data_IF_084915990500
#
_entry.id   IF_084915990500
#
_cell.length_a   1.000
_cell.length_b   1.000
_cell.length_c   1.000
_cell.angle_alpha   90.00
_cell.angle_beta   90.00
_cell.angle_gamma   90.00
#
_symmetry.space_group_name_H-M   'P 1'
#
loop_
_entity.id
_entity.type
_entity.pdbx_description
1 polymer ?
#
# COMPACT_ATOMS: atom_id res chain seq x y z
N UNK A 1 16.54 -18.94 0.86
CA UNK A 1 15.18 -19.66 1.16
C UNK A 1 14.24 -18.72 1.03
N UNK A 2 13.05 -18.91 -0.25
CA UNK A 2 12.32 -18.04 -0.11
C UNK A 2 11.64 -19.15 0.37
N UNK A 3 10.69 -18.70 1.52
CA UNK A 3 9.50 -19.34 2.24
C UNK A 3 8.11 -18.32 1.63
N UNK A 4 7.78 -19.13 0.49
CA UNK A 4 6.51 -19.20 0.17
C UNK A 4 5.43 -20.20 0.54
N UNK A 5 5.28 -20.01 1.61
CA UNK A 5 4.95 -21.41 2.40
C UNK A 5 3.39 -20.40 2.50
N UNK A 6 2.32 -21.05 1.04
CA UNK A 6 1.07 -21.23 1.12
C UNK A 6 0.57 -22.08 2.22
N UNK A 7 0.25 -21.53 3.24
CA UNK A 7 0.11 -22.20 4.22
C UNK A 7 -1.58 -22.14 4.19
N UNK A 8 -2.27 -23.68 3.93
CA UNK A 8 -3.31 -23.30 3.75
C UNK A 8 -4.27 -22.82 5.62
N UNK A 9 -3.70 -23.09 6.51
CA UNK A 9 -4.08 -22.08 7.23
C UNK A 9 -3.25 -20.88 8.06
N UNK A 10 -2.55 -19.79 7.13
CA UNK A 10 -1.42 -18.52 7.12
C UNK A 10 -2.77 -17.65 7.24
N UNK A 11 -2.53 -16.50 8.02
CA UNK A 11 -3.20 -15.36 8.02
C UNK A 11 -2.98 -14.84 6.63
N UNK A 12 -2.10 -14.67 5.97
CA UNK A 12 -1.67 -14.11 4.88
C UNK A 12 -1.42 -14.82 3.79
N UNK A 13 -1.96 -14.22 2.46
CA UNK A 13 -1.68 -15.37 1.01
C UNK A 13 -0.65 -14.11 0.23
N UNK A 14 0.28 -15.02 -0.78
CA UNK A 14 0.91 -14.34 -1.88
C UNK A 14 0.03 -13.80 -2.85
N UNK A 15 -0.33 -12.68 -2.27
CA UNK A 15 -0.81 -12.27 -3.86
C UNK A 15 -0.03 -11.04 -5.22
N UNK A 16 0.97 -11.69 -4.96
CA UNK A 16 2.07 -11.35 -5.78
C UNK A 16 1.48 -11.25 -7.20
N UNK A 17 1.17 -12.62 -8.24
CA UNK A 17 0.95 -13.53 -9.11
C UNK A 17 -0.22 -12.17 -9.25
N UNK A 18 -1.49 -12.30 -8.59
CA UNK A 18 -2.90 -11.56 -8.99
C UNK A 18 -2.60 -10.07 -8.70
N UNK A 19 -1.69 -9.49 -7.94
CA UNK A 19 -1.45 -8.00 -8.20
C UNK A 19 -0.76 -8.32 -9.60
N UNK A 20 0.00 -8.53 -9.85
CA UNK A 20 0.72 -8.64 -10.99
C UNK A 20 -0.09 -8.68 -12.35
N UNK A 21 -1.05 -9.49 -12.42
CA UNK A 21 -1.96 -9.55 -13.33
C UNK A 21 -2.81 -8.51 -13.35
N UNK A 22 -3.75 -7.84 -12.41
CA UNK A 22 -4.14 -6.97 -12.41
C UNK A 22 -3.59 -5.17 -12.87
N UNK A 23 -2.13 -5.35 -12.61
CA UNK A 23 -1.55 -4.05 -12.18
C UNK A 23 -0.19 -3.87 -12.19
N UNK A 24 0.40 -5.01 -13.51
CA UNK A 24 1.61 -4.99 -13.43
C UNK A 24 2.55 -3.65 -13.65
N UNK A 25 1.79 -2.53 -14.02
CA UNK A 25 2.76 -1.20 -14.65
C UNK A 25 2.74 -0.62 -13.42
N UNK A 26 1.67 -0.97 -11.98
CA UNK A 26 2.31 -0.16 -10.83
C UNK A 26 3.43 -1.23 -10.03
N UNK A 27 3.64 -2.10 -10.57
CA UNK A 27 4.94 -2.48 -9.87
C UNK A 27 6.22 -3.25 -10.10
N UNK A 28 7.11 -2.91 -9.24
CA UNK A 28 8.49 -2.89 -9.54
C UNK A 28 9.33 -3.97 -9.74
N UNK A 29 10.44 -4.46 -11.01
CA UNK A 29 10.68 -5.91 -10.95
C UNK A 29 11.04 -6.31 -9.61
N UNK A 30 10.49 -7.76 -9.24
CA UNK A 30 10.66 -7.95 -8.03
C UNK A 30 10.03 -8.09 -6.93
N UNK A 31 9.00 -6.95 -7.23
CA UNK A 31 7.73 -6.79 -6.15
C UNK A 31 7.29 -8.00 -5.49
N UNK A 32 6.93 -7.90 -4.30
CA UNK A 32 5.90 -8.84 -3.46
C UNK A 32 5.48 -8.37 -2.60
N UNK A 33 4.03 -8.81 -2.66
CA UNK A 33 2.69 -8.69 -2.00
C UNK A 33 2.39 -10.01 -1.40
N UNK A 34 2.75 -9.81 0.27
CA UNK A 34 1.99 -10.60 0.96
C UNK A 34 0.93 -10.20 2.12
N UNK A 35 -0.28 -10.29 2.19
CA UNK A 35 -0.97 -9.88 2.69
C UNK A 35 -2.34 -10.46 3.11
N UNK A 36 -2.86 -10.54 4.38
CA UNK A 36 -4.34 -11.14 4.22
C UNK A 36 -5.74 -10.37 3.34
N UNK A 37 -6.99 -11.46 2.85
CA UNK A 37 -7.65 -10.97 2.00
C UNK A 37 -8.44 -9.66 2.04
N UNK A 38 -8.66 -8.82 3.39
CA UNK A 38 -9.09 -7.57 3.66
C UNK A 38 -7.99 -6.63 3.16
N UNK A 39 -7.09 -6.94 3.47
CA UNK A 39 -5.85 -5.90 3.46
C UNK A 39 -5.29 -6.04 1.94
N UNK A 40 -5.69 -6.91 1.22
CA UNK A 40 -5.60 -6.72 -0.06
C UNK A 40 -6.28 -5.89 -0.57
N UNK A 41 -7.70 -6.06 -0.30
CA UNK A 41 -8.57 -5.21 -1.26
C UNK A 41 -8.14 -3.94 -0.74
N UNK A 42 -8.26 -3.32 0.33
CA UNK A 42 -7.36 -1.89 0.76
C UNK A 42 -6.50 -1.63 -0.12
N UNK A 43 -5.06 -2.20 -0.17
CA UNK A 43 -4.01 -1.88 -0.93
C UNK A 43 -4.24 -1.77 -2.86
N UNK A 44 -5.42 -2.41 -3.43
CA UNK A 44 -6.01 -2.05 -4.41
C UNK A 44 -6.74 -1.04 -4.52
N UNK A 45 -7.77 -0.81 -3.59
CA UNK A 45 -8.10 0.39 -3.65
C UNK A 45 -7.17 2.21 -3.51
N UNK A 46 -6.30 1.75 -2.53
CA UNK A 46 -5.63 2.99 -2.89
C UNK A 46 -4.64 2.84 -3.85
N UNK A 47 -4.18 1.98 -4.77
CA UNK A 47 -3.38 2.08 -6.21
C UNK A 47 -4.16 2.39 -6.98
N UNK A 48 -5.62 2.59 -7.21
CA UNK A 48 -6.29 3.14 -7.82
C UNK A 48 -6.33 4.38 -7.88
N UNK A 49 -6.63 5.27 -6.59
CA UNK A 49 -6.24 6.13 -6.47
C UNK A 49 -5.26 6.66 -6.68
N UNK A 50 -3.72 6.04 -6.98
CA UNK A 50 -2.54 6.36 -7.16
C UNK A 50 -2.42 6.85 -8.70
N UNK A 51 -3.04 5.56 -9.48
CA UNK A 51 -3.03 5.99 -11.08
C UNK A 51 -3.84 6.78 -11.37
N UNK A 52 -4.55 7.85 -10.18
CA UNK A 52 -5.04 8.86 -10.58
C UNK A 52 -4.61 10.53 -10.59
N UNK A 53 -3.49 10.22 -9.89
CA UNK A 53 -2.31 11.28 -9.79
C UNK A 53 -1.59 11.51 -10.71
N UNK A 54 -1.28 10.94 -11.73
CA UNK A 54 -0.99 11.51 -13.35
C UNK A 54 0.03 10.38 -13.94
N UNK A 55 0.01 10.16 -14.97
CA UNK A 55 0.76 9.00 -16.20
C UNK A 55 2.08 9.36 -15.96
N UNK A 56 2.89 9.93 -15.40
CA UNK A 56 4.42 10.60 -15.72
C UNK A 56 4.75 10.71 -13.97
N UNK A 57 4.15 9.92 -13.44
CA UNK A 57 4.69 9.92 -12.03
C UNK A 57 5.60 8.64 -11.71
N UNK A 58 5.78 7.56 -12.68
CA UNK A 58 6.37 6.56 -12.87
C UNK A 58 6.39 5.63 -11.51
N UNK A 59 5.51 5.65 -10.66
CA UNK A 59 5.19 5.12 -9.59
C UNK A 59 5.29 3.73 -9.51
N UNK A 60 6.11 3.37 -8.85
CA UNK A 60 6.82 1.37 -8.78
C UNK A 60 6.30 0.91 -7.12
N UNK A 61 5.46 0.05 -6.49
CA UNK A 61 5.57 -0.56 -5.78
C UNK A 61 6.64 -1.88 -5.72
N UNK A 62 7.40 -1.64 -4.45
CA UNK A 62 8.75 -2.71 -4.68
C UNK A 62 8.07 -3.52 -3.53
N UNK A 63 7.43 -3.41 -2.44
CA UNK A 63 7.31 -4.64 -1.65
C UNK A 63 5.73 -3.83 -0.64
N UNK A 64 4.97 -4.98 -0.79
CA UNK A 64 3.98 -5.17 0.39
C UNK A 64 3.48 -6.21 1.16
N UNK A 65 4.28 -6.22 2.07
CA UNK A 65 4.34 -7.53 2.84
C UNK A 65 3.52 -7.32 4.35
N UNK A 66 2.68 -7.82 5.02
CA UNK A 66 2.35 -7.81 6.56
C UNK A 66 3.30 -9.75 6.96
N UNK A 67 4.07 -9.17 7.73
CA UNK A 67 4.99 -10.59 8.93
C UNK A 67 4.21 -10.78 9.68
N UNK A 68 3.28 -10.57 10.23
CA UNK A 68 2.24 -11.25 10.83
C UNK A 68 2.07 -12.80 10.53
N UNK A 69 2.82 -13.86 10.64
CA UNK A 69 2.23 -15.20 10.16
C UNK A 69 3.51 -16.17 10.56
N UNK A 70 4.28 -15.42 11.18
CA UNK A 70 5.47 -16.68 11.84
C UNK A 70 5.48 -16.13 13.66
N UNK A 71 5.29 -17.02 13.98
CA UNK A 71 5.46 -17.21 15.59
C UNK A 71 5.92 -15.66 16.21
N UNK A 72 5.06 -14.66 16.76
CA UNK A 72 5.44 -13.46 17.57
C UNK A 72 6.27 -12.77 16.83
N UNK A 73 6.40 -11.94 15.91
CA UNK A 73 7.40 -11.09 15.19
C UNK A 73 6.05 -10.26 14.36
N UNK A 74 5.02 -9.47 15.02
CA UNK A 74 4.95 -8.12 14.60
C UNK A 74 5.60 -7.38 13.71
N UNK A 75 5.28 -7.02 12.78
CA UNK A 75 6.13 -6.19 11.49
C UNK A 75 5.37 -6.30 10.07
N UNK A 76 5.79 -4.93 9.09
CA UNK A 76 5.44 -5.07 8.01
C UNK A 76 6.57 -4.74 6.86
N UNK A 77 6.86 -4.56 5.75
CA UNK A 77 7.52 -4.43 4.68
C UNK A 77 6.55 -3.40 3.99
N UNK A 78 6.83 -2.30 3.55
CA UNK A 78 6.14 -1.38 2.39
C UNK A 78 7.32 -0.76 1.72
N UNK A 79 7.38 -0.81 0.42
CA UNK A 79 8.22 0.33 -0.21
C UNK A 79 7.85 0.30 -1.44
N UNK A 80 7.93 1.87 -2.09
CA UNK A 80 7.53 2.31 -3.60
C UNK A 80 8.57 3.25 -3.88
N UNK A 81 8.67 3.46 -5.03
CA UNK A 81 9.23 4.18 -5.39
C UNK A 81 8.35 5.22 -6.36
N UNK A 82 8.43 6.60 -6.84
CA UNK A 82 7.85 7.64 -7.21
C UNK A 82 8.55 8.69 -8.25
N UNK A 83 8.63 8.78 -9.41
CA UNK A 83 9.66 10.12 -9.89
C UNK A 83 8.37 11.44 -10.75
N UNK A 84 7.91 11.84 -10.46
CA UNK A 84 6.66 12.82 -10.85
C UNK A 84 7.42 14.22 -10.60
N UNK A 85 6.40 14.74 -10.30
CA UNK A 85 6.79 16.33 -9.95
C UNK A 85 6.98 16.74 -8.31
N UNK A 86 7.47 17.10 -7.78
CA UNK A 86 7.34 17.75 -6.22
C UNK A 86 5.83 17.66 -5.40
N UNK A 87 4.86 17.91 -6.19
CA UNK A 87 3.34 18.11 -6.07
C UNK A 87 3.04 16.26 -5.78
N UNK A 88 3.13 15.59 -7.32
CA UNK A 88 2.80 14.76 -7.36
C UNK A 88 3.35 13.50 -6.35
N UNK A 89 4.71 13.83 -6.24
CA UNK A 89 5.62 12.87 -5.05
C UNK A 89 5.17 13.25 -3.32
N UNK A 90 5.02 14.54 -3.04
CA UNK A 90 4.00 14.41 -1.98
C UNK A 90 2.92 13.87 -2.15
N UNK A 91 2.20 13.74 -2.95
CA UNK A 91 0.82 13.51 -3.26
C UNK A 91 1.04 11.91 -2.88
N UNK A 92 1.53 11.43 -3.84
CA UNK A 92 1.65 9.57 -3.75
C UNK A 92 2.71 9.25 -2.51
N UNK A 93 3.46 10.51 -1.86
CA UNK A 93 4.10 10.13 -0.87
C UNK A 93 2.78 9.60 0.60
N UNK A 94 1.77 10.89 0.56
CA UNK A 94 0.67 11.10 1.30
C UNK A 94 0.13 10.11 1.16
N UNK A 95 -0.25 9.71 -0.10
CA UNK A 95 -1.30 8.42 0.00
C UNK A 95 -0.44 7.17 0.63
N UNK A 96 0.36 6.69 0.55
CA UNK A 96 1.30 5.42 0.73
C UNK A 96 1.51 5.56 2.33
N UNK A 97 1.48 6.70 2.95
CA UNK A 97 1.76 6.60 4.34
C UNK A 97 0.40 6.58 5.01
N UNK A 98 -0.58 6.94 4.23
CA UNK A 98 -1.71 6.76 4.71
C UNK A 98 -2.07 5.60 4.58
N UNK A 99 -2.23 5.10 3.52
CA UNK A 99 -2.03 3.28 2.98
C UNK A 99 -1.67 2.54 4.26
N UNK A 100 -0.49 2.70 4.45
CA UNK A 100 0.22 1.86 5.69
C UNK A 100 0.03 1.84 7.16
N UNK A 101 -0.46 3.21 7.39
CA UNK A 101 -1.55 3.30 8.66
C UNK A 101 -3.00 2.81 8.86
N UNK A 102 -2.92 2.36 7.68
CA UNK A 102 -4.98 2.12 7.54
C UNK A 102 -4.90 0.52 7.32
N UNK A 103 -4.11 -0.21 6.68
CA UNK A 103 -4.02 -1.48 6.07
C UNK A 103 -4.13 -2.47 7.17
N UNK A 104 -4.10 -2.19 8.19
CA UNK A 104 -3.71 -2.90 9.56
C UNK A 104 -3.04 -3.95 9.97
N UNK A 105 -1.71 -3.53 10.04
CA UNK A 105 -0.35 -3.21 10.12
C UNK A 105 -0.04 -3.64 11.83
N UNK A 106 0.76 -4.30 12.19
CA UNK A 106 1.15 -4.07 13.61
C UNK A 106 2.45 -3.68 13.73
N UNK A 107 3.07 -2.72 13.98
CA UNK A 107 4.33 -2.26 14.36
C UNK A 107 3.89 -1.08 15.35
N UNK A 108 5.43 -0.54 16.02
CA UNK A 108 5.36 0.31 17.27
C UNK A 108 5.35 1.93 16.15
N UNK A 109 5.48 1.90 14.77
CA UNK A 109 5.12 2.92 13.92
C UNK A 109 4.09 3.21 13.17
N UNK A 110 2.05 2.27 13.46
CA UNK A 110 1.24 2.37 13.25
C UNK A 110 0.39 2.88 14.01
N UNK A 111 -0.30 3.61 14.51
CA UNK A 111 -1.43 4.79 15.24
C UNK A 111 -2.26 3.86 15.57
N UNK A 112 -2.55 3.07 15.03
CA UNK A 112 -4.21 2.09 15.20
C UNK A 112 -3.50 0.58 14.79
N UNK A 113 -3.20 0.07 15.79
CA UNK A 113 -2.37 -1.27 15.11
C UNK A 113 -3.59 -2.38 15.15
N UNK A 114 -3.60 -2.66 13.62
CA UNK A 114 -4.63 -3.89 13.50
C UNK A 114 -6.03 -3.09 12.37
N UNK A 115 -5.97 -2.16 12.69
CA UNK A 115 -6.92 -1.11 12.35
C UNK A 115 -6.59 -1.42 10.67
N UNK A 116 -7.91 -2.18 9.71
CA UNK A 116 -8.35 -2.08 8.59
C UNK A 116 -9.17 -0.86 8.25
N UNK A 117 -8.96 -0.09 7.83
CA UNK A 117 -9.86 1.40 6.79
C UNK A 117 -10.81 0.28 6.37
N UNK A 118 -12.24 0.72 5.60
CA UNK A 118 -13.42 0.32 5.49
C UNK A 118 -13.18 1.02 3.96
N UNK A 119 -13.13 0.13 2.91
CA UNK A 119 -13.29 0.82 1.51
C UNK A 119 -13.85 2.26 1.18
N UNK A 120 -14.99 2.42 1.71
CA UNK A 120 -16.58 3.38 2.10
C UNK A 120 -15.68 4.52 2.22
N UNK A 121 -14.56 4.63 3.08
CA UNK A 121 -13.81 5.45 3.86
C UNK A 121 -12.71 6.22 3.07
N UNK A 122 -12.04 5.53 2.69
CA UNK A 122 -10.83 5.83 1.57
C UNK A 122 -10.91 7.24 0.51
N UNK A 123 -12.35 7.26 0.09
CA UNK A 123 -12.53 8.18 -1.18
C UNK A 123 -12.23 9.83 -0.46
N UNK A 124 -13.18 9.61 0.81
CA UNK A 124 -13.05 10.65 1.62
C UNK A 124 -11.44 11.29 2.01
N UNK A 125 -11.06 10.15 2.35
CA UNK A 125 -9.63 10.07 2.93
C UNK A 125 -8.78 10.64 1.86
N UNK A 126 -8.67 10.19 0.81
CA UNK A 126 -7.58 10.55 -0.25
C UNK A 126 -8.09 12.09 -0.92
N UNK A 127 -9.38 12.56 -0.94
CA UNK A 127 -9.79 14.19 -0.98
C UNK A 127 -9.29 14.87 0.35
N UNK A 128 -8.93 14.57 1.54
CA UNK A 128 -8.37 14.87 2.07
C UNK A 128 -7.10 15.44 2.48
N UNK A 129 -6.47 14.24 1.56
CA UNK A 129 -4.84 14.37 1.61
C UNK A 129 -5.00 15.10 0.02
N UNK A 130 -5.48 15.33 -0.88
CA UNK A 130 -4.98 16.18 -2.14
C UNK A 130 -5.55 17.59 -1.80
N UNK A 131 -6.37 17.75 -0.82
CA UNK A 131 -6.60 19.19 -0.68
C UNK A 131 -5.89 19.71 0.82
N UNK A 132 -4.42 18.64 1.54
CA UNK A 132 -3.64 19.56 2.60
C UNK A 132 -2.74 19.30 1.54
N UNK A 133 -2.42 18.32 0.23
CA UNK A 133 -0.89 18.84 0.29
C UNK A 133 -1.13 19.80 -0.88
N UNK A 134 -2.31 20.03 -1.98
CA UNK A 134 -2.34 21.10 -2.71
C UNK A 134 -2.20 22.61 -1.66
N UNK A 135 -2.34 22.51 -1.03
CA UNK A 135 -2.63 24.29 0.11
C UNK A 135 -0.60 23.56 0.45
N UNK A 136 0.09 22.87 0.42
CA UNK A 136 1.20 23.02 0.73
C UNK A 136 2.01 23.41 -0.47
N UNK A 137 1.60 23.17 -1.50
CA UNK A 137 1.94 23.65 -3.16
C UNK A 137 1.51 24.90 -3.58
N UNK A 138 0.51 25.54 -2.89
CA UNK A 138 -0.12 26.91 -3.06
C UNK A 138 -0.69 26.41 -4.79
N UNK A 139 -1.11 25.75 -4.51
CA UNK A 139 -2.44 24.87 -6.28
C UNK A 139 -3.97 24.85 -5.48
#
# INVERSE_FOLDING_TARGET
MIANDNRIDGRTVDYTRTLEFLAHHLMAPGCRVVLDEQQFEVLKAYLTHIETVGDDTNFQLEICVDYRDSENTGGYSVSWDNDGTAYQDDLIDAIMVDMVQNLGFVAGSIFREGHITNLEDIDARIADIRTRVAAKHNI
#
